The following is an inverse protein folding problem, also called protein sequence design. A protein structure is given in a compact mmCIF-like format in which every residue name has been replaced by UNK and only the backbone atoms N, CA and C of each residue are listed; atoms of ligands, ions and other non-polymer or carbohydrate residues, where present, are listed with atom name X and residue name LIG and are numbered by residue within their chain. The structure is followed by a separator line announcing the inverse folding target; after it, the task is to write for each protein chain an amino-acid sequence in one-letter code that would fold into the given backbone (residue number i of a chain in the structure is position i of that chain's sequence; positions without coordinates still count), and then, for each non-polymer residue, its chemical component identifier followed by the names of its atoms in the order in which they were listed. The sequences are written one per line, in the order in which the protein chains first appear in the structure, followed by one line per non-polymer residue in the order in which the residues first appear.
data_IF_997515316518
#
_entry.id   IF_997515316518
#
_cell.length_a   1.000
_cell.length_b   1.000
_cell.length_c   1.000
_cell.angle_alpha   90.00
_cell.angle_beta   90.00
_cell.angle_gamma   90.00
#
_symmetry.space_group_name_H-M   'P 1'
#
loop_
_entity.id
_entity.type
_entity.pdbx_description
1 polymer ?
#
# COMPACT_ATOMS: atom_id res chain seq x y z
N UNK A 1 -24.48 -63.31 -32.32
CA UNK A 1 -23.89 -62.52 -33.33
C UNK A 1 -24.48 -61.09 -32.64
N UNK A 2 -23.46 -60.26 -32.56
CA UNK A 2 -22.95 -59.63 -32.81
C UNK A 2 -23.31 -58.31 -32.72
N UNK A 3 -22.99 -57.14 -32.40
CA UNK A 3 -22.01 -55.87 -32.70
C UNK A 3 -22.33 -54.84 -33.17
N UNK A 4 -22.13 -53.94 -32.24
CA UNK A 4 -21.38 -52.26 -32.33
C UNK A 4 -22.25 -51.40 -33.76
N UNK A 5 -22.54 -50.44 -33.30
CA UNK A 5 -21.17 -49.09 -33.91
C UNK A 5 -21.84 -48.27 -34.47
N UNK A 6 -21.86 -46.92 -34.49
CA UNK A 6 -21.12 -45.60 -35.15
C UNK A 6 -21.66 -45.24 -36.45
N UNK A 7 -22.40 -43.24 -36.09
CA UNK A 7 -21.51 -42.76 -36.72
C UNK A 7 -21.33 -42.69 -38.34
N UNK A 8 -21.13 -41.10 -38.71
CA UNK A 8 -21.11 -41.09 -40.16
C UNK A 8 -21.91 -41.22 -41.16
N UNK A 9 -22.76 -40.37 -41.31
CA UNK A 9 -23.11 -39.91 -42.60
C UNK A 9 -23.47 -38.69 -42.48
N UNK A 10 -22.27 -37.71 -42.45
CA UNK A 10 -22.09 -36.81 -44.29
C UNK A 10 -23.17 -36.08 -44.17
N UNK A 11 -23.57 -34.42 -44.07
CA UNK A 11 -22.18 -33.85 -44.00
C UNK A 11 -22.51 -32.98 -45.46
N UNK A 12 -22.84 -32.02 -45.46
CA UNK A 12 -23.00 -31.08 -46.99
C UNK A 12 -24.43 -30.42 -48.07
N UNK A 13 -23.77 -29.85 -48.19
CA UNK A 13 -25.21 -28.10 -48.75
C UNK A 13 -25.81 -27.66 -47.26
N UNK A 14 -25.75 -26.38 -47.16
CA UNK A 14 -25.58 -25.02 -47.62
C UNK A 14 -24.76 -24.36 -46.85
N UNK A 15 -23.46 -23.68 -47.12
CA UNK A 15 -23.26 -22.28 -47.60
C UNK A 15 -23.66 -21.33 -47.65
N UNK A 16 -23.31 -20.38 -46.77
CA UNK A 16 -23.21 -18.89 -46.98
C UNK A 16 -24.07 -18.00 -45.57
N UNK A 17 -22.36 -17.15 -45.20
CA UNK A 17 -22.72 -15.72 -44.95
C UNK A 17 -23.58 -15.33 -43.76
N UNK A 18 -22.85 -14.63 -42.94
CA UNK A 18 -23.22 -13.66 -42.33
C UNK A 18 -24.25 -13.09 -41.64
N UNK A 19 -24.18 -12.81 -39.84
CA UNK A 19 -24.03 -11.88 -38.97
C UNK A 19 -23.02 -11.34 -37.99
N UNK A 20 -22.38 -10.79 -38.05
CA UNK A 20 -21.31 -10.24 -36.78
C UNK A 20 -22.37 -9.80 -35.70
N UNK A 21 -21.73 -9.80 -34.36
CA UNK A 21 -22.18 -9.37 -33.45
C UNK A 21 -22.79 -9.55 -32.26
N UNK A 22 -22.60 -9.43 -31.43
CA UNK A 22 -23.01 -10.14 -29.85
C UNK A 22 -22.39 -11.77 -29.08
N UNK A 23 -21.87 -11.32 -27.91
CA UNK A 23 -21.57 -10.05 -26.76
C UNK A 23 -20.33 -10.33 -26.40
N UNK A 24 -19.68 -9.19 -26.30
CA UNK A 24 -18.50 -9.06 -25.33
C UNK A 24 -18.85 -9.12 -23.64
N UNK A 25 -18.30 -10.85 -23.38
CA UNK A 25 -18.28 -10.99 -21.74
C UNK A 25 -17.32 -11.40 -21.51
N UNK A 26 -16.58 -10.96 -21.56
CA UNK A 26 -15.40 -11.06 -20.90
C UNK A 26 -14.47 -9.42 -20.05
N UNK A 27 -15.12 -8.69 -19.70
CA UNK A 27 -14.74 -7.14 -19.38
C UNK A 27 -15.48 -6.99 -17.64
N UNK A 28 -14.78 -7.85 -16.76
CA UNK A 28 -15.66 -7.49 -15.11
C UNK A 28 -14.69 -9.04 -14.76
N UNK A 29 -13.24 -8.22 -14.09
CA UNK A 29 -13.40 -7.55 -12.38
C UNK A 29 -11.59 -7.40 -12.26
N UNK A 30 -11.27 -6.08 -12.29
CA UNK A 30 -10.13 -5.32 -11.74
C UNK A 30 -10.44 -3.94 -11.08
N UNK A 31 -11.85 -3.78 -10.71
CA UNK A 31 -11.70 -2.91 -9.83
C UNK A 31 -10.88 -3.34 -8.45
N UNK A 32 -9.50 -3.80 -8.61
CA UNK A 32 -8.70 -3.67 -7.26
C UNK A 32 -8.90 -2.06 -6.32
N UNK A 33 -9.88 -2.36 -5.53
CA UNK A 33 -9.95 -1.01 -4.50
C UNK A 33 -8.88 -0.67 -4.25
N UNK A 34 -7.69 0.27 -4.78
CA UNK A 34 -7.04 0.73 -3.74
C UNK A 34 -8.26 1.58 -2.83
N UNK A 35 -8.18 0.80 -1.86
CA UNK A 35 -8.58 1.70 -0.34
C UNK A 35 -7.53 2.11 0.05
N UNK A 36 -8.11 3.56 0.17
CA UNK A 36 -6.57 4.76 0.25
C UNK A 36 -6.76 4.46 1.86
N UNK A 37 -5.60 4.76 2.29
CA UNK A 37 -5.59 4.77 3.87
C UNK A 37 -6.20 6.10 4.11
N UNK A 38 -7.34 5.94 5.49
CA UNK A 38 -7.94 6.56 5.62
C UNK A 38 -7.04 7.98 6.53
N UNK A 39 -7.68 9.47 6.14
CA UNK A 39 -6.88 10.25 6.68
C UNK A 39 -6.75 10.59 8.35
N UNK A 40 -7.88 9.69 8.98
CA UNK A 40 -7.99 9.93 10.71
C UNK A 40 -7.03 9.02 11.57
N UNK A 41 -6.34 7.94 10.66
CA UNK A 41 -5.37 6.83 10.97
C UNK A 41 -4.38 7.49 10.72
N UNK A 42 -3.72 8.26 9.65
CA UNK A 42 -2.69 8.27 9.36
C UNK A 42 -2.16 9.61 9.99
N UNK A 43 -3.55 10.54 10.86
CA UNK A 43 -3.43 11.81 12.22
C UNK A 43 -2.92 11.25 13.40
N UNK A 44 -3.79 9.98 13.54
CA UNK A 44 -3.17 8.95 14.55
C UNK A 44 -2.18 8.51 14.98
N UNK A 45 -1.35 7.61 13.80
CA UNK A 45 0.07 8.10 13.89
C UNK A 45 0.98 8.57 13.34
N UNK A 46 0.66 10.19 12.97
CA UNK A 46 0.87 11.52 13.17
C UNK A 46 1.42 11.77 14.55
N UNK A 47 0.46 11.72 15.43
CA UNK A 47 0.28 12.04 16.84
C UNK A 47 1.19 11.13 17.70
N UNK A 48 1.00 9.80 17.33
CA UNK A 48 1.82 8.78 17.93
C UNK A 48 3.61 8.98 17.38
N UNK A 49 3.72 9.54 16.32
CA UNK A 49 5.31 10.00 16.41
C UNK A 49 5.38 11.37 16.91
N UNK A 50 4.95 12.33 16.99
CA UNK A 50 5.06 13.18 17.26
C UNK A 50 5.11 13.17 19.07
N UNK A 51 4.23 12.12 20.15
CA UNK A 51 4.26 12.11 21.23
C UNK A 51 5.63 11.21 21.73
N UNK A 52 6.13 10.56 20.40
CA UNK A 52 7.60 9.91 20.96
C UNK A 52 8.35 10.70 20.77
N UNK A 53 8.40 11.27 19.30
CA UNK A 53 9.88 11.63 18.90
C UNK A 53 10.50 13.23 19.90
N UNK A 54 9.06 14.05 20.04
CA UNK A 54 9.40 15.54 20.81
C UNK A 54 10.11 15.67 22.04
N UNK A 55 9.91 14.43 22.82
CA UNK A 55 10.62 14.51 23.86
C UNK A 55 12.24 14.21 24.38
N UNK A 56 12.35 13.74 22.80
CA UNK A 56 14.05 13.71 22.40
C UNK A 56 14.47 14.76 21.39
N UNK A 57 13.94 14.71 20.59
CA UNK A 57 14.41 16.10 19.16
C UNK A 57 13.41 17.51 19.33
N UNK A 58 12.67 17.41 20.19
CA UNK A 58 11.96 18.95 19.83
C UNK A 58 11.06 19.31 18.63
N UNK A 59 10.20 19.63 19.13
CA UNK A 59 8.55 20.04 18.03
C UNK A 59 9.85 20.25 16.49
N UNK A 60 10.51 21.05 16.33
CA UNK A 60 11.39 21.81 14.94
C UNK A 60 11.73 20.26 14.26
N UNK A 61 12.41 19.37 14.84
CA UNK A 61 12.73 17.93 14.31
C UNK A 61 11.48 17.11 13.66
N UNK A 62 10.54 17.15 14.79
CA UNK A 62 9.91 15.56 14.92
C UNK A 62 8.49 15.81 14.16
N UNK A 63 8.07 17.20 13.59
CA UNK A 63 7.14 17.65 12.96
C UNK A 63 7.13 17.28 11.46
N UNK A 64 8.53 17.90 10.54
CA UNK A 64 8.93 16.98 9.57
C UNK A 64 9.32 16.17 9.26
N UNK A 65 9.71 14.99 10.25
CA UNK A 65 9.40 13.73 10.17
C UNK A 65 8.66 13.10 10.33
N UNK A 66 7.73 13.61 11.26
CA UNK A 66 6.89 13.11 11.05
C UNK A 66 5.61 12.69 10.14
N UNK A 67 5.42 14.06 9.63
CA UNK A 67 5.01 14.17 8.46
C UNK A 67 5.30 13.44 7.37
N UNK A 68 7.01 13.64 7.15
CA UNK A 68 7.51 12.54 6.22
C UNK A 68 6.68 11.14 6.18
N UNK A 69 7.19 11.12 7.28
CA UNK A 69 6.20 9.47 7.73
C UNK A 69 5.23 8.81 7.18
N UNK A 70 4.18 9.66 7.74
CA UNK A 70 3.23 9.55 7.27
C UNK A 70 2.69 9.32 5.81
N UNK A 71 3.28 10.13 5.35
CA UNK A 71 3.48 10.96 3.43
C UNK A 71 3.55 9.67 3.17
N UNK A 72 4.66 8.79 3.72
CA UNK A 72 5.70 7.49 2.97
C UNK A 72 4.93 6.49 3.10
N UNK A 73 4.36 6.20 4.48
CA UNK A 73 2.86 5.34 4.39
C UNK A 73 1.38 5.67 3.42
N UNK A 74 1.30 6.96 3.28
CA UNK A 74 0.26 6.64 2.33
C UNK A 74 0.49 6.78 0.81
N UNK A 75 1.80 6.81 0.26
CA UNK A 75 2.48 6.80 -0.76
C UNK A 75 3.01 5.42 -0.93
N UNK A 76 3.00 4.18 -0.64
CA UNK A 76 4.12 3.19 -0.53
C UNK A 76 3.39 1.87 0.52
N UNK A 77 1.95 2.42 0.54
CA UNK A 77 1.46 1.14 1.35
C UNK A 77 -0.09 0.99 0.69
N UNK A 78 -0.92 0.00 0.53
CA UNK A 78 -1.99 -0.28 0.34
C UNK A 78 -2.66 -0.08 1.82
N UNK A 79 -4.25 0.31 1.74
CA UNK A 79 -4.63 0.01 3.06
C UNK A 79 -4.84 -1.68 3.62
N UNK A 80 -4.29 -2.55 2.97
CA UNK A 80 -4.54 -3.77 3.69
C UNK A 80 -2.99 -3.72 4.34
N UNK A 81 -2.07 -3.50 3.57
CA UNK A 81 -0.98 -3.74 4.48
C UNK A 81 -0.59 -2.74 5.71
N UNK A 82 -1.20 -1.35 5.20
CA UNK A 82 -0.99 -0.88 6.08
C UNK A 82 -1.77 -1.12 7.62
N UNK A 83 -2.83 -1.94 7.80
CA UNK A 83 -3.44 -2.69 8.55
C UNK A 83 -2.73 -3.32 8.77
N UNK A 84 -1.96 -4.59 8.70
CA UNK A 84 -1.07 -5.55 8.74
C UNK A 84 -0.24 -5.21 9.81
N UNK A 85 0.72 -3.70 9.10
CA UNK A 85 1.78 -3.02 9.78
C UNK A 85 1.49 -2.95 11.34
N UNK A 86 -0.03 -1.61 10.96
CA UNK A 86 -0.52 -1.31 12.42
C UNK A 86 -0.91 -2.62 13.31
N UNK A 87 -0.89 -3.75 12.77
CA UNK A 87 -1.41 -4.70 14.54
C UNK A 87 -0.16 -5.32 14.62
N UNK A 88 0.80 -5.73 13.94
CA UNK A 88 2.40 -5.73 14.07
C UNK A 88 3.06 -4.91 14.87
N UNK A 89 2.91 -3.69 14.77
CA UNK A 89 3.73 -2.89 15.80
C UNK A 89 2.82 -2.86 17.03
N UNK A 90 1.52 -2.73 16.86
CA UNK A 90 0.74 -3.20 18.27
C UNK A 90 1.48 -4.57 19.18
N UNK A 91 1.85 -5.60 18.59
CA UNK A 91 1.98 -6.75 19.37
C UNK A 91 3.52 -6.96 19.15
N UNK A 92 4.44 -5.93 18.57
CA UNK A 92 5.45 -6.21 18.60
C UNK A 92 6.22 -7.10 17.76
N UNK A 93 5.47 -7.53 16.69
CA UNK A 93 5.54 -8.77 15.90
C UNK A 93 6.07 -8.57 14.54
N UNK A 94 7.21 -7.56 14.32
CA UNK A 94 7.36 -6.91 12.90
C UNK A 94 8.23 -8.18 11.60
N UNK A 95 7.49 -8.00 10.97
CA UNK A 95 8.15 -9.36 10.00
C UNK A 95 9.32 -8.24 9.56
N UNK A 96 10.26 -9.25 9.19
CA UNK A 96 11.64 -8.71 8.16
C UNK A 96 11.13 -7.37 7.19
N UNK A 97 10.23 -7.95 6.58
CA UNK A 97 9.96 -6.84 5.30
C UNK A 97 8.99 -5.88 5.82
N UNK A 98 8.02 -5.91 6.87
CA UNK A 98 7.62 -4.62 7.28
C UNK A 98 8.99 -4.02 8.36
N UNK A 99 9.64 -4.45 8.84
CA UNK A 99 10.63 -3.97 9.70
C UNK A 99 11.83 -2.70 8.98
N UNK A 100 11.91 -3.75 7.57
CA UNK A 100 13.29 -2.89 6.67
C UNK A 100 11.97 -2.26 6.09
N UNK A 101 10.48 -2.02 6.13
CA UNK A 101 10.14 -0.97 5.10
C UNK A 101 9.87 0.69 6.06
N UNK A 102 9.86 -0.05 7.21
CA UNK A 102 10.02 1.10 8.67
C UNK A 102 11.56 1.86 8.26
N UNK A 103 12.55 1.18 8.16
CA UNK A 103 14.23 1.43 8.50
C UNK A 103 13.83 2.34 6.92
N UNK A 104 13.88 1.69 5.63
CA UNK A 104 14.06 2.10 5.06
C UNK A 104 13.33 3.91 4.83
N UNK A 105 11.99 3.49 5.43
CA UNK A 105 11.40 5.11 5.55
C UNK A 105 12.07 6.01 6.39
N UNK A 106 12.54 5.69 7.72
CA UNK A 106 13.03 6.01 8.40
C UNK A 106 14.34 6.95 8.12
N UNK A 107 15.01 6.34 6.95
CA UNK A 107 16.23 6.90 6.12
C UNK A 107 16.12 7.83 5.78
N UNK A 108 14.91 7.40 4.59
CA UNK A 108 14.63 8.64 3.55
C UNK A 108 14.35 9.78 4.34
N UNK A 109 13.07 9.70 5.48
CA UNK A 109 12.77 11.11 6.06
C UNK A 109 13.94 11.68 6.66
N UNK A 110 14.66 11.34 7.28
CA UNK A 110 15.80 11.94 8.08
C UNK A 110 16.59 12.55 7.36
N UNK A 111 17.06 11.88 5.81
CA UNK A 111 18.19 12.25 4.68
C UNK A 111 17.14 13.42 3.91
N UNK A 112 15.98 13.66 3.91
CA UNK A 112 15.18 14.74 3.71
C UNK A 112 15.66 15.64 4.71
N UNK A 113 15.48 15.35 5.92
CA UNK A 113 15.25 16.69 6.63
C UNK A 113 16.81 17.27 7.02
N UNK A 114 18.09 16.33 6.81
CA UNK A 114 19.25 16.86 6.59
C UNK A 114 19.47 17.79 5.29
N UNK A 115 18.83 17.50 4.25
CA UNK A 115 18.54 18.72 3.32
C UNK A 115 17.90 20.15 3.01
N UNK A 116 16.87 19.74 4.09
CA UNK A 116 15.99 21.28 4.24
C UNK A 116 16.86 21.61 5.60
N UNK A 117 17.84 20.97 5.61
CA UNK A 117 18.80 21.93 7.03
C UNK A 117 18.31 21.35 8.44
N UNK A 118 17.65 21.05 8.71
CA UNK A 118 17.03 20.70 10.24
C UNK A 118 17.82 19.86 11.10
N UNK A 119 18.44 20.47 11.74
CA UNK A 119 19.68 19.81 12.82
C UNK A 119 19.30 18.60 13.28
N UNK A 120 18.97 17.44 13.23
CA UNK A 120 18.91 16.25 14.14
C UNK A 120 19.98 15.99 15.51
N UNK A 121 19.53 16.65 17.05
CA UNK A 121 20.13 16.24 17.52
C UNK A 121 20.46 17.40 18.53
N UNK A 122 20.14 18.31 18.53
CA UNK A 122 20.16 19.74 19.10
C UNK A 122 19.10 20.16 19.98
N UNK A 123 19.11 19.35 21.56
CA UNK A 123 17.59 19.82 22.11
C UNK A 123 17.41 20.94 22.14
N UNK A 124 16.51 21.74 21.97
CA UNK A 124 15.78 23.15 21.85
C UNK A 124 16.05 23.69 23.26
N UNK A 125 16.93 24.71 22.97
CA UNK A 125 17.36 25.21 24.32
C UNK A 125 16.27 25.61 25.45
N UNK A 126 15.81 24.83 26.57
CA UNK A 126 14.74 25.77 27.23
C UNK A 126 14.53 26.90 27.76
N UNK A 127 13.64 27.30 27.35
CA UNK A 127 12.93 29.05 27.25
C UNK A 127 12.27 28.42 28.54
N UNK A 128 12.97 28.88 30.22
CA UNK A 128 12.81 29.40 31.51
C UNK A 128 11.51 30.84 30.67
#
# INVERSE_FOLDING_TARGET
MSILSANVLRQRCIRALSFLVFVSISWSVFAQSQQTIPEDLLALDHQRCMNGCVPGFGENTCKPLCDCTVKEFKNKLTFERYLELSVQLSKNTLTQELRKFLDDTANFCTGELDRMGVAIGDPEPTQN
#
